data_IF_264573469696
#
_entry.id   IF_264573469696
#
_cell.length_a   1.000
_cell.length_b   1.000
_cell.length_c   1.000
_cell.angle_alpha   90.00
_cell.angle_beta   90.00
_cell.angle_gamma   90.00
#
_symmetry.space_group_name_H-M   'P 1'
#
loop_
_entity.id
_entity.type
_entity.pdbx_description
1 polymer ?
#
# COMPACT_ATOMS: atom_id res chain seq x y z
N UNK A 1 12.96 -16.35 20.48
CA UNK A 1 12.51 -16.68 19.18
C UNK A 1 11.43 -16.85 18.80
N UNK A 2 10.53 -15.93 18.28
CA UNK A 2 9.38 -16.32 17.77
C UNK A 2 9.80 -16.64 16.49
N UNK A 3 9.10 -17.69 16.14
CA UNK A 3 9.61 -18.51 14.93
C UNK A 3 9.35 -17.33 13.32
N UNK A 4 10.12 -17.04 12.76
CA UNK A 4 9.76 -15.95 11.52
C UNK A 4 8.77 -16.70 11.00
N UNK A 5 8.74 -17.97 10.57
CA UNK A 5 7.86 -18.64 9.56
C UNK A 5 6.37 -18.64 10.44
N UNK A 6 6.31 -18.22 11.80
CA UNK A 6 4.54 -18.04 12.51
C UNK A 6 4.63 -16.12 11.84
N UNK A 7 5.00 -15.72 10.23
CA UNK A 7 4.35 -14.71 10.26
C UNK A 7 3.43 -14.79 9.95
N UNK A 8 2.18 -14.08 9.90
CA UNK A 8 0.48 -13.82 9.20
C UNK A 8 0.63 -13.61 7.90
N UNK A 9 1.63 -14.80 6.47
CA UNK A 9 1.46 -14.78 5.33
C UNK A 9 0.19 -14.47 4.76
N UNK A 10 -1.08 -15.00 5.29
CA UNK A 10 -2.42 -14.70 4.66
C UNK A 10 -2.75 -13.32 5.01
N UNK A 11 -2.42 -12.95 6.19
CA UNK A 11 -2.88 -11.35 6.43
C UNK A 11 -2.13 -10.53 5.50
N UNK A 12 -0.63 -10.91 5.35
CA UNK A 12 0.13 -10.08 4.36
C UNK A 12 -0.40 -9.52 2.96
N UNK A 13 -0.72 -11.14 2.34
CA UNK A 13 -1.17 -11.84 0.87
C UNK A 13 -2.52 -10.69 0.69
N UNK A 14 -3.35 -10.89 1.38
CA UNK A 14 -4.46 -10.33 1.88
C UNK A 14 -4.69 -8.48 1.48
N UNK A 15 -3.45 -7.95 2.52
CA UNK A 15 -3.48 -6.56 2.90
C UNK A 15 -2.32 -6.30 1.73
N UNK A 16 -1.95 -6.76 0.88
CA UNK A 16 -0.73 -6.29 -0.20
C UNK A 16 -1.53 -6.60 -1.09
N UNK A 17 -2.53 -7.14 -1.56
CA UNK A 17 -3.62 -6.92 -3.06
C UNK A 17 -4.57 -6.51 -2.77
N UNK A 18 -4.95 -6.33 -1.51
CA UNK A 18 -6.17 -4.88 -1.38
C UNK A 18 -5.44 -3.55 -1.89
N UNK A 19 -3.86 -3.41 -0.70
CA UNK A 19 -3.35 -1.79 -1.38
C UNK A 19 -3.13 -1.96 -3.10
N UNK A 20 -2.39 -3.16 -3.61
CA UNK A 20 -2.58 -2.89 -5.12
C UNK A 20 -3.35 -2.70 -5.77
N UNK A 21 -4.76 -3.16 -5.58
CA UNK A 21 -6.20 -3.23 -6.50
C UNK A 21 -6.55 -1.80 -5.98
N UNK A 22 -6.71 -0.98 -4.90
CA UNK A 22 -6.77 0.15 -4.69
C UNK A 22 -5.45 1.10 -5.19
N UNK A 23 -4.83 1.24 -4.99
CA UNK A 23 -3.67 1.52 -5.69
C UNK A 23 -3.45 1.94 -7.25
N UNK A 24 -3.74 0.58 -7.59
CA UNK A 24 -3.77 0.41 -9.15
C UNK A 24 -4.99 1.03 -9.81
N UNK A 25 -5.72 0.89 -8.86
CA UNK A 25 -7.58 1.78 -9.79
C UNK A 25 -7.24 3.15 -9.54
N UNK A 26 -6.93 4.05 -8.13
CA UNK A 26 -6.74 4.91 -8.19
C UNK A 26 -5.88 6.00 -9.14
N UNK A 27 -4.65 5.57 -9.16
CA UNK A 27 -3.82 5.63 -10.46
C UNK A 27 -4.16 5.67 -11.56
N UNK A 28 -5.18 5.16 -12.32
CA UNK A 28 -5.62 4.89 -13.11
C UNK A 28 -7.08 6.12 -13.16
N UNK A 29 -7.98 5.80 -12.10
CA UNK A 29 -8.66 7.02 -12.47
C UNK A 29 -8.50 8.14 -12.11
N UNK A 30 -7.06 8.82 -11.43
CA UNK A 30 -6.56 10.08 -11.28
C UNK A 30 -6.16 10.49 -12.52
N UNK A 31 -4.99 9.92 -13.64
CA UNK A 31 -4.69 9.78 -14.81
C UNK A 31 -5.54 10.30 -15.89
N UNK A 32 -7.07 9.14 -15.47
CA UNK A 32 -7.77 9.68 -16.29
C UNK A 32 -9.12 10.71 -16.14
N UNK A 33 -8.59 11.57 -15.08
CA UNK A 33 -9.04 12.50 -14.23
C UNK A 33 -8.49 13.84 -14.79
N UNK A 34 -7.25 13.35 -14.56
CA UNK A 34 -6.42 14.46 -15.68
C UNK A 34 -6.48 14.48 -17.09
N UNK A 35 -6.40 13.47 -17.96
CA UNK A 35 -7.07 13.61 -18.95
C UNK A 35 -8.39 14.24 -19.35
N UNK A 36 -9.24 14.22 -18.34
CA UNK A 36 -10.24 15.38 -18.81
C UNK A 36 -10.28 16.65 -18.87
N UNK A 37 -8.83 17.30 -17.98
CA UNK A 37 -8.48 18.66 -17.75
C UNK A 37 -8.30 19.36 -18.94
N UNK A 38 -7.74 18.36 -20.04
CA UNK A 38 -7.21 18.67 -21.43
C UNK A 38 -8.16 18.14 -22.20
N UNK A 39 -9.46 18.06 -22.22
CA UNK A 39 -10.93 18.03 -22.93
C UNK A 39 -10.69 16.63 -24.14
N UNK A 40 -10.05 15.56 -23.40
CA UNK A 40 -9.74 14.46 -23.73
C UNK A 40 -11.10 13.50 -23.11
N UNK A 41 -12.31 13.48 -23.91
CA UNK A 41 -13.23 12.53 -23.63
C UNK A 41 -13.20 11.39 -23.40
N UNK A 42 -12.89 10.37 -22.07
CA UNK A 42 -12.93 9.23 -22.38
C UNK A 42 -14.30 8.67 -21.76
N UNK A 43 -14.75 7.19 -22.52
CA UNK A 43 -16.15 7.15 -22.20
C UNK A 43 -16.13 6.19 -20.84
N UNK A 44 -16.89 5.50 -20.57
CA UNK A 44 -16.96 4.56 -19.02
C UNK A 44 -16.66 3.59 -19.43
N UNK A 45 -17.17 2.68 -20.55
CA UNK A 45 -16.57 1.64 -21.34
C UNK A 45 -15.00 1.38 -21.30
N UNK A 46 -14.37 2.47 -21.83
CA UNK A 46 -12.92 2.94 -22.05
C UNK A 46 -12.30 2.73 -20.71
N UNK A 47 -13.40 3.81 -19.56
CA UNK A 47 -12.26 3.51 -17.90
C UNK A 47 -12.14 2.56 -17.64
N UNK A 48 -13.01 1.72 -17.91
CA UNK A 48 -12.94 0.38 -16.92
C UNK A 48 -12.46 -0.73 -17.59
N UNK A 49 -12.19 -0.70 -19.26
CA UNK A 49 -10.89 -1.37 -19.51
C UNK A 49 -9.71 -1.08 -19.58
N UNK A 50 -9.47 0.31 -19.30
CA UNK A 50 -7.84 0.81 -19.31
C UNK A 50 -7.51 0.75 -17.58
N UNK A 51 -8.50 0.58 -16.19
CA UNK A 51 -8.68 -0.09 -15.14
C UNK A 51 -8.29 -1.33 -15.35
N UNK A 52 -8.63 -2.48 -16.26
CA UNK A 52 -8.25 -3.66 -16.16
C UNK A 52 -7.05 -3.69 -16.37
N UNK A 53 -6.51 -3.18 -17.87
CA UNK A 53 -5.17 -3.07 -18.69
C UNK A 53 -4.37 -2.49 -17.87
N UNK A 54 -4.62 -1.69 -16.90
CA UNK A 54 -3.32 -1.40 -16.00
C UNK A 54 -3.10 -1.95 -14.73
N UNK A 55 -4.26 -2.80 -14.60
CA UNK A 55 -4.28 -3.69 -13.17
C UNK A 55 -3.72 -4.87 -13.53
N UNK A 56 -3.92 -5.60 -15.16
CA UNK A 56 -2.97 -6.53 -15.07
C UNK A 56 -1.60 -6.51 -15.55
N UNK A 57 -1.76 -5.21 -15.94
CA UNK A 57 0.24 -4.66 -16.62
C UNK A 57 0.99 -4.32 -15.11
N UNK A 58 0.09 -3.49 -14.08
CA UNK A 58 1.33 -3.26 -13.00
C UNK A 58 1.24 -4.36 -12.05
N UNK A 59 -0.06 -5.32 -12.09
CA UNK A 59 0.61 -6.44 -11.23
C UNK A 59 1.77 -6.90 -10.91
N UNK A 60 2.76 -7.69 -12.34
CA UNK A 60 3.78 -8.34 -12.11
C UNK A 60 5.14 -7.14 -11.79
N UNK A 61 5.36 -5.81 -11.76
CA UNK A 61 6.30 -5.08 -11.12
C UNK A 61 5.78 -3.75 -10.54
N UNK A 62 4.84 -3.31 -10.04
CA UNK A 62 4.40 -2.59 -9.23
C UNK A 62 3.37 -3.42 -8.19
N UNK A 63 2.88 -4.08 -8.27
CA UNK A 63 2.45 -5.21 -7.33
C UNK A 63 3.56 -5.85 -6.58
N UNK A 64 4.77 -6.33 -7.27
CA UNK A 64 6.16 -7.31 -6.31
C UNK A 64 6.75 -5.76 -5.67
N UNK A 65 6.95 -4.78 -6.63
CA UNK A 65 7.43 -3.34 -5.49
C UNK A 65 6.50 -3.09 -3.88
N UNK A 66 5.56 -3.23 -4.35
CA UNK A 66 4.44 -3.46 -3.12
C UNK A 66 4.62 -3.96 -1.42
N UNK A 67 5.08 -5.24 -2.55
CA UNK A 67 4.32 -6.54 -1.84
C UNK A 67 6.14 -6.25 -1.02
N UNK A 68 7.32 -6.12 -1.91
CA UNK A 68 8.74 -6.05 -1.12
C UNK A 68 9.02 -5.05 0.38
N UNK A 69 8.14 -3.95 -0.47
CA UNK A 69 8.30 -2.95 0.40
C UNK A 69 7.47 -2.97 1.68
N UNK A 70 6.01 -3.14 1.68
CA UNK A 70 5.27 -3.70 2.73
C UNK A 70 5.80 -4.49 3.69
N UNK A 71 6.76 -6.21 2.93
CA UNK A 71 7.23 -6.60 3.63
C UNK A 71 8.38 -5.68 4.60
N UNK A 72 9.29 -5.24 3.77
CA UNK A 72 10.62 -4.26 4.71
C UNK A 72 9.76 -3.80 5.64
N UNK A 73 8.86 -2.98 5.40
CA UNK A 73 8.28 -1.70 6.27
C UNK A 73 7.73 -2.27 7.48
N UNK A 74 6.78 -3.48 7.28
CA UNK A 74 6.42 -4.30 8.89
C UNK A 74 7.46 -5.02 9.26
N UNK A 75 7.97 -5.30 8.52
CA UNK A 75 9.99 -6.60 9.29
C UNK A 75 10.01 -5.05 10.22
N UNK A 76 11.09 -3.88 9.62
CA UNK A 76 11.20 -2.81 10.78
C UNK A 76 10.35 -2.66 11.69
N UNK A 77 9.27 -2.47 12.06
CA UNK A 77 8.22 -2.19 12.84
C UNK A 77 8.17 -3.11 13.74
N UNK A 78 8.30 -4.73 13.40
CA UNK A 78 8.24 -6.05 14.00
C UNK A 78 9.39 -6.30 14.61
N UNK A 79 11.05 -5.64 14.55
CA UNK A 79 12.36 -5.58 15.26
C UNK A 79 11.91 -4.53 15.98
N UNK A 80 11.91 -3.16 15.71
CA UNK A 80 11.10 -2.24 16.74
C UNK A 80 10.59 -2.64 17.79
N UNK A 81 9.14 -2.91 17.53
CA UNK A 81 8.83 -3.68 19.00
C UNK A 81 9.20 -4.43 19.47
N UNK A 82 9.69 -5.13 18.70
CA UNK A 82 10.19 -6.46 19.56
C UNK A 82 11.08 -6.29 20.86
N UNK A 83 11.51 -5.48 20.76
CA UNK A 83 12.51 -4.39 21.96
C UNK A 83 11.96 -3.70 23.12
N UNK A 84 10.71 -3.33 22.50
CA UNK A 84 9.42 -2.74 23.57
C UNK A 84 8.81 -2.85 24.32
N UNK A 85 8.04 -2.49 25.44
CA UNK A 85 6.65 -3.38 26.18
C UNK A 85 5.96 -2.34 25.47
N UNK A 86 6.01 -1.92 24.42
CA UNK A 86 4.75 -1.03 23.98
C UNK A 86 2.96 -1.47 23.80
N UNK A 87 2.19 -0.84 24.14
CA UNK A 87 0.80 -1.04 23.98
C UNK A 87 0.20 -1.89 22.99
N UNK A 88 -0.60 -2.81 22.98
CA UNK A 88 -0.93 -3.15 21.72
C UNK A 88 -1.51 -2.49 21.06
N UNK A 89 -2.48 -1.24 21.62
CA UNK A 89 -3.01 -0.38 20.11
C UNK A 89 -1.83 0.45 19.78
N UNK A 90 -1.10 0.82 20.26
CA UNK A 90 0.40 1.04 19.63
C UNK A 90 1.08 0.82 18.61
N UNK A 91 1.14 -0.36 18.63
CA UNK A 91 2.10 -1.57 17.69
C UNK A 91 1.17 -1.66 16.76
N UNK A 92 -0.48 -1.42 16.89
CA UNK A 92 -1.38 -1.73 15.88
C UNK A 92 -1.41 -0.43 15.05
N UNK A 93 -1.47 0.51 15.68
CA UNK A 93 -1.20 1.69 14.74
C UNK A 93 -0.16 2.09 14.14
N UNK A 94 0.84 1.77 14.93
CA UNK A 94 2.65 1.59 14.01
C UNK A 94 2.37 1.32 12.70
N UNK A 95 1.79 -0.34 12.60
CA UNK A 95 1.72 -1.49 11.47
C UNK A 95 1.01 -0.74 10.47
N UNK A 96 -0.26 0.20 10.86
CA UNK A 96 -0.90 0.82 9.86
C UNK A 96 -0.04 2.47 9.27
N UNK A 97 0.47 2.98 9.95
CA UNK A 97 1.05 3.91 9.51
C UNK A 97 2.08 3.17 9.07
N UNK A 98 3.21 2.24 9.17
CA UNK A 98 4.14 2.07 7.99
C UNK A 98 3.49 1.43 6.94
N UNK A 99 2.44 0.97 6.82
CA UNK A 99 1.62 0.94 5.59
C UNK A 99 1.91 2.37 4.61
N UNK A 100 1.32 2.90 5.23
CA UNK A 100 0.69 4.22 4.59
C UNK A 100 2.39 5.24 4.11
N UNK A 101 3.41 4.87 5.10
CA UNK A 101 4.34 5.57 4.88
C UNK A 101 5.15 4.83 3.97
N UNK A 102 5.25 3.72 3.94
CA UNK A 102 5.85 2.70 2.80
C UNK A 102 5.69 2.97 1.24
N UNK A 103 3.97 3.30 1.13
CA UNK A 103 3.38 3.51 -0.11
C UNK A 103 3.63 4.57 -0.49
N UNK A 104 3.56 5.84 0.28
CA UNK A 104 4.45 7.14 0.40
C UNK A 104 5.75 7.13 -0.43
N UNK A 105 6.87 6.38 0.49
CA UNK A 105 7.90 6.40 -0.11
C UNK A 105 8.25 5.44 -1.55
N UNK A 106 7.97 4.76 -1.70
CA UNK A 106 7.58 4.28 -2.78
C UNK A 106 7.25 5.02 -4.18
N UNK A 107 6.14 5.56 -4.13
CA UNK A 107 5.60 6.83 -4.93
C UNK A 107 6.76 8.27 -5.18
N UNK A 108 7.17 8.42 -4.02
CA UNK A 108 8.10 9.95 -3.58
C UNK A 108 9.34 9.15 -4.40
N UNK A 109 9.95 7.83 -4.42
CA UNK A 109 11.40 7.19 -4.91
C UNK A 109 11.04 6.90 -6.70
N UNK A 110 9.52 6.91 -6.65
CA UNK A 110 9.42 6.52 -8.15
C UNK A 110 9.67 7.64 -9.28
N UNK A 111 9.69 8.76 -8.94
CA UNK A 111 9.77 10.63 -9.33
C UNK A 111 11.39 10.47 -9.65
N UNK A 112 12.26 10.93 -9.09
CA UNK A 112 13.79 9.93 -9.39
C UNK A 112 14.14 9.41 -10.07
N UNK A 113 13.84 8.08 -9.98
CA UNK A 113 13.99 6.79 -10.61
C UNK A 113 13.78 6.90 -12.37
N UNK A 114 12.29 7.16 -12.65
CA UNK A 114 12.10 7.14 -13.33
C UNK A 114 11.87 8.13 -14.59
N UNK A 115 12.77 9.42 -13.93
CA UNK A 115 12.82 10.71 -14.87
C UNK A 115 11.61 11.30 -15.62
N UNK A 116 10.40 10.61 -15.61
CA UNK A 116 9.25 11.36 -15.85
C UNK A 116 8.38 12.46 -14.91
N UNK A 117 8.57 13.50 -15.50
CA UNK A 117 8.02 14.34 -14.57
C UNK A 117 6.27 14.41 -15.04
N UNK A 118 5.90 13.86 -13.82
CA UNK A 118 4.56 13.65 -13.33
C UNK A 118 3.92 15.13 -13.75
N UNK A 119 3.05 15.15 -14.21
CA UNK A 119 1.95 16.39 -14.81
C UNK A 119 1.78 16.81 -13.39
N UNK A 120 2.01 18.39 -13.18
CA UNK A 120 2.43 18.75 -11.72
C UNK A 120 0.92 19.14 -10.87
N UNK A 121 0.01 18.63 -11.70
CA UNK A 121 -1.51 18.31 -10.84
C UNK A 121 -1.63 16.81 -10.04
N UNK A 122 -0.50 16.00 -10.18
CA UNK A 122 -0.02 15.00 -9.68
C UNK A 122 0.59 14.47 -8.14
N UNK A 123 1.20 15.29 -8.25
CA UNK A 123 2.09 15.16 -7.39
C UNK A 123 1.65 15.60 -5.51
N UNK A 124 0.41 15.97 -5.01
CA UNK A 124 0.01 15.89 -4.23
C UNK A 124 -1.43 15.65 -3.64
N UNK A 125 -2.89 15.42 -4.58
CA UNK A 125 -4.00 14.41 -4.49
C UNK A 125 -3.56 13.08 -5.00
N UNK A 126 -2.99 12.86 -5.88
CA UNK A 126 -2.47 11.91 -6.43
C UNK A 126 -1.61 10.76 -5.09
N UNK A 127 -0.77 11.32 -4.84
CA UNK A 127 0.49 11.05 -3.81
C UNK A 127 -0.72 10.93 -2.41
N UNK A 128 -1.37 11.62 -1.93
CA UNK A 128 -2.47 11.39 -0.70
C UNK A 128 -2.82 10.18 -1.03
N UNK A 129 -4.06 10.07 -2.08
CA UNK A 129 -4.88 9.17 -2.29
C UNK A 129 -4.30 7.34 -2.19
N UNK A 130 -3.11 7.56 -2.74
CA UNK A 130 -2.02 6.26 -2.81
C UNK A 130 -1.63 6.09 -1.16
N UNK A 131 -1.30 6.96 -0.03
CA UNK A 131 -0.88 6.82 0.75
C UNK A 131 -2.13 5.92 1.96
N UNK A 132 -3.19 6.94 1.27
CA UNK A 132 -4.64 6.24 1.51
C UNK A 132 -4.78 4.77 1.56
N UNK A 133 -4.25 4.52 0.55
CA UNK A 133 -4.14 2.91 0.05
C UNK A 133 -3.45 2.48 0.28
N UNK A 134 -2.58 2.71 1.31
CA UNK A 134 -1.43 1.68 1.92
C UNK A 134 -2.25 1.88 3.02
N UNK A 135 -2.62 2.86 3.89
CA UNK A 135 -3.50 3.07 5.26
C UNK A 135 -4.58 1.83 5.60
N UNK A 136 -5.51 1.84 3.94
CA UNK A 136 -6.21 0.93 4.27
C UNK A 136 -6.32 -0.45 4.26
N UNK A 137 -4.75 -1.06 2.99
CA UNK A 137 -4.52 -2.20 3.07
C UNK A 137 -3.94 -2.73 4.62
N UNK A 138 -3.28 -1.48 5.01
CA UNK A 138 -2.25 -2.20 6.79
C UNK A 138 -3.50 -2.48 7.84
N UNK A 139 -4.78 -1.59 7.69
CA UNK A 139 -5.82 -1.80 8.08
C UNK A 139 -6.15 -3.28 8.47
N UNK A 140 -6.45 -3.81 7.10
CA UNK A 140 -6.27 -5.15 7.09
C UNK A 140 -5.54 -6.06 7.56
N UNK A 141 -4.17 -6.13 7.51
CA UNK A 141 -3.29 -6.48 7.62
C UNK A 141 -2.91 -6.76 9.72
N UNK A 142 -3.72 -5.32 10.01
CA UNK A 142 -4.04 -5.42 11.49
C UNK A 142 -4.96 -6.38 12.17
N UNK A 143 -6.75 -6.29 11.53
CA UNK A 143 -7.43 -6.38 11.71
C UNK A 143 -7.42 -7.84 12.56
N UNK A 144 -8.20 -8.30 13.53
CA UNK A 144 -7.91 -9.36 14.39
C UNK A 144 -9.13 -10.15 13.21
N UNK A 145 -8.79 -11.49 12.97
CA UNK A 145 -9.42 -12.61 12.40
C UNK A 145 -9.35 -13.19 13.75
N UNK A 146 -10.52 -13.95 14.07
CA UNK A 146 -10.67 -15.20 15.18
C UNK A 146 -9.24 -16.04 15.82
N UNK A 147 -8.26 -15.91 14.92
CA UNK A 147 -7.31 -16.68 15.30
C UNK A 147 -6.03 -15.89 16.00
N UNK A 148 -5.88 -16.53 17.13
CA UNK A 148 -5.15 -16.00 18.24
C UNK A 148 -4.66 -14.59 18.43
N UNK A 149 -4.72 -13.58 19.23
CA UNK A 149 -4.24 -12.19 19.24
C UNK A 149 -2.94 -12.62 19.21
N UNK A 150 -2.16 -11.28 18.31
CA UNK A 150 -0.54 -10.98 18.45
C UNK A 150 -0.15 -10.95 19.87
N UNK A 151 -0.15 -12.28 20.44
CA UNK A 151 0.35 -12.13 22.09
C UNK A 151 1.86 -11.33 21.48
N UNK A 152 1.68 -10.26 22.10
CA UNK A 152 3.35 -9.14 22.19
C UNK A 152 3.25 -9.71 23.89
N UNK A 153 4.73 -10.44 24.19
CA UNK A 153 4.60 -10.56 25.76
C UNK A 153 4.73 -9.68 26.38
N UNK A 154 3.79 -9.26 27.32
CA UNK A 154 3.61 -7.91 28.28
C UNK A 154 4.14 -9.31 29.14
N UNK A 155 5.92 -9.48 29.78
CA UNK A 155 6.88 -9.72 30.99
C UNK A 155 6.07 -8.05 31.96
#
# INVERSE_FOLDING_TARGET
MRNITLWPWWRFIRAWFLTFTLASMAHTQFNLWQLGKVDIAVSLNQRIAMTGQDWLGLLPTYGVIIAGGLLLGWLICAVIFHFTQARSTLVQASFILAGGITIGAIHTAMYPILQVTLIAGARDFGLLLQILCGLIGACWFVYPIKSRPLQYNSN
#
